data_IF_321703816844
#
_entry.id   IF_321703816844
#
_cell.length_a   1.000
_cell.length_b   1.000
_cell.length_c   1.000
_cell.angle_alpha   90.00
_cell.angle_beta   90.00
_cell.angle_gamma   90.00
#
_symmetry.space_group_name_H-M   'P 1'
#
loop_
_entity.id
_entity.type
_entity.pdbx_description
1 polymer ?
#
# COMPACT_ATOMS: atom_id res chain seq x y z
N UNK A 1 -15.48 -7.85 -19.47
CA UNK A 1 -15.60 -7.12 -17.88
C UNK A 1 -15.20 -5.49 -18.25
N UNK A 2 -16.50 -4.41 -17.57
CA UNK A 2 -16.27 -3.20 -17.86
C UNK A 2 -16.01 -2.80 -16.69
N UNK A 3 -15.67 -1.75 -16.57
CA UNK A 3 -15.26 -1.18 -15.19
C UNK A 3 -15.61 0.50 -15.73
N UNK A 4 -16.16 0.67 -14.48
CA UNK A 4 -16.39 2.47 -14.20
C UNK A 4 -15.56 3.10 -13.32
N UNK A 5 -14.93 4.31 -13.95
CA UNK A 5 -14.07 4.93 -13.31
C UNK A 5 -14.63 6.45 -13.09
N UNK A 6 -14.14 6.84 -11.99
CA UNK A 6 -15.11 8.04 -11.60
C UNK A 6 -13.86 9.22 -11.60
N UNK A 7 -13.82 10.19 -12.56
CA UNK A 7 -12.92 11.19 -12.47
C UNK A 7 -13.48 12.57 -12.17
N UNK A 8 -12.69 13.62 -11.48
CA UNK A 8 -13.22 14.69 -11.22
C UNK A 8 -12.27 15.48 -12.10
N UNK A 9 -13.14 16.19 -12.99
CA UNK A 9 -12.56 17.17 -14.09
C UNK A 9 -11.46 18.27 -13.65
N UNK A 10 -11.13 18.44 -12.74
CA UNK A 10 -10.14 19.14 -12.14
C UNK A 10 -8.95 18.63 -12.31
N UNK A 11 -9.14 17.30 -12.34
CA UNK A 11 -7.99 16.67 -11.97
C UNK A 11 -7.23 16.05 -13.03
N UNK A 12 -7.67 16.45 -14.12
CA UNK A 12 -7.57 16.20 -15.67
C UNK A 12 -7.32 17.45 -16.58
N UNK A 13 -7.83 18.63 -15.77
CA UNK A 13 -7.99 19.63 -16.53
C UNK A 13 -6.29 20.18 -16.72
N UNK A 14 -5.23 21.06 -17.41
CA UNK A 14 -4.01 21.69 -17.11
C UNK A 14 -4.16 22.74 -15.90
N UNK A 15 -3.42 22.64 -15.47
CA UNK A 15 -3.47 23.77 -14.25
C UNK A 15 -4.44 25.11 -14.83
N UNK A 16 -3.47 25.85 -15.74
CA UNK A 16 -4.27 27.13 -16.08
C UNK A 16 -5.73 27.37 -16.50
N UNK A 17 -5.86 26.20 -16.96
CA UNK A 17 -7.58 26.57 -17.02
C UNK A 17 -8.69 26.08 -15.58
N UNK A 18 -8.58 27.26 -14.76
CA UNK A 18 -9.77 26.90 -14.11
C UNK A 18 -11.30 26.36 -14.70
N UNK A 19 -11.43 25.48 -13.56
CA UNK A 19 -13.18 25.36 -13.88
C UNK A 19 -14.16 26.79 -13.33
N UNK A 20 -14.86 27.42 -14.04
CA UNK A 20 -15.83 28.58 -13.39
C UNK A 20 -16.76 28.42 -12.65
N UNK A 21 -16.66 26.98 -12.41
CA UNK A 21 -17.72 26.46 -11.67
C UNK A 21 -17.21 25.70 -10.27
N UNK A 22 -18.26 25.97 -8.85
CA UNK A 22 -17.67 25.27 -7.69
C UNK A 22 -18.17 24.08 -7.76
N UNK A 23 -19.19 23.60 -9.02
CA UNK A 23 -19.65 21.60 -8.61
C UNK A 23 -18.12 20.97 -8.96
N UNK A 24 -18.35 20.21 -7.99
CA UNK A 24 -17.87 19.21 -8.55
C UNK A 24 -18.36 18.17 -9.46
N UNK A 25 -17.54 18.35 -10.89
CA UNK A 25 -18.20 17.53 -11.84
C UNK A 25 -17.54 16.46 -12.16
N UNK A 26 -18.06 15.41 -11.63
CA UNK A 26 -17.67 13.87 -11.63
C UNK A 26 -18.01 13.59 -12.58
N UNK A 27 -17.32 12.90 -13.94
CA UNK A 27 -17.27 12.54 -15.09
C UNK A 27 -17.30 10.47 -14.96
N UNK A 28 -18.52 10.14 -14.90
CA UNK A 28 -18.15 8.23 -15.27
C UNK A 28 -17.39 8.07 -16.49
N UNK A 29 -16.45 7.39 -16.60
CA UNK A 29 -15.46 6.80 -17.77
C UNK A 29 -15.72 5.70 -17.36
N UNK A 30 -16.30 4.75 -18.61
CA UNK A 30 -16.16 3.38 -18.66
C UNK A 30 -14.93 2.81 -19.70
N UNK A 31 -14.46 2.05 -19.13
CA UNK A 31 -13.30 1.11 -19.70
C UNK A 31 -13.72 -0.43 -20.22
N UNK A 32 -13.68 -0.57 -21.38
CA UNK A 32 -13.72 -2.22 -21.71
C UNK A 32 -12.12 -2.85 -22.12
N UNK A 33 -11.63 -3.56 -21.53
CA UNK A 33 -10.49 -3.83 -21.55
C UNK A 33 -10.35 -5.58 -21.43
N UNK A 34 -9.66 -6.21 -21.87
CA UNK A 34 -9.18 -7.87 -21.15
C UNK A 34 -8.51 -7.56 -19.70
N UNK A 35 -9.47 -8.25 -18.71
CA UNK A 35 -8.85 -8.52 -17.51
C UNK A 35 -7.24 -8.86 -17.20
N UNK A 36 -6.75 -8.37 -18.25
CA UNK A 36 -5.34 -9.75 -17.84
C UNK A 36 -4.05 -8.15 -17.96
N UNK A 37 -3.22 -8.54 -17.51
CA UNK A 37 -2.34 -7.60 -16.85
C UNK A 37 -0.53 -8.09 -17.11
N UNK A 38 0.39 -7.67 -17.16
CA UNK A 38 1.81 -8.64 -17.26
C UNK A 38 2.15 -8.74 -15.77
N UNK A 39 2.16 -9.81 -15.03
CA UNK A 39 2.15 -10.19 -13.92
C UNK A 39 3.77 -10.55 -13.45
N UNK A 40 4.99 -10.81 -14.22
CA UNK A 40 5.98 -10.67 -14.06
C UNK A 40 6.51 -9.83 -12.99
N UNK A 41 6.05 -8.34 -12.58
CA UNK A 41 6.59 -7.62 -11.64
C UNK A 41 4.99 -6.85 -11.26
N UNK A 42 5.23 -6.64 -10.12
CA UNK A 42 3.96 -6.28 -9.23
C UNK A 42 4.47 -4.98 -8.55
N UNK A 43 3.70 -4.09 -8.51
CA UNK A 43 4.19 -2.82 -7.17
C UNK A 43 4.03 -3.61 -5.68
N UNK A 44 4.55 -2.68 -4.75
CA UNK A 44 4.39 -2.92 -3.55
C UNK A 44 3.27 -3.17 -2.67
N UNK A 45 2.49 -1.42 -3.19
CA UNK A 45 0.88 -1.64 -2.89
C UNK A 45 0.18 -2.77 -3.51
N UNK A 46 -0.12 -3.28 -4.92
CA UNK A 46 -0.47 -4.55 -5.25
C UNK A 46 -0.49 -5.82 -4.64
N UNK A 47 1.17 -6.04 -4.58
CA UNK A 47 1.43 -7.38 -3.88
C UNK A 47 0.75 -7.65 -1.99
N UNK A 48 0.30 -6.18 -1.43
CA UNK A 48 0.12 -6.51 0.01
C UNK A 48 -0.91 -7.42 -0.12
N UNK A 49 -0.52 -8.06 1.01
CA UNK A 49 -1.92 -9.48 1.79
C UNK A 49 -1.45 -10.57 0.52
N UNK A 50 -0.31 -10.37 -0.22
CA UNK A 50 -0.44 -11.33 -0.96
C UNK A 50 0.99 -11.90 -0.46
N UNK A 51 0.92 -13.61 -0.38
CA UNK A 51 2.16 -15.06 0.05
C UNK A 51 2.63 -15.06 -1.51
N UNK A 52 3.78 -14.89 -1.76
CA UNK A 52 4.46 -15.00 -2.86
C UNK A 52 5.87 -16.11 -2.79
N UNK A 53 5.80 -16.84 -3.33
CA UNK A 53 6.86 -18.43 -3.49
C UNK A 53 7.90 -18.02 -3.22
N UNK A 54 8.66 -17.25 -4.47
CA UNK A 54 9.88 -16.57 -4.69
C UNK A 54 10.00 -15.08 -5.01
N UNK A 55 10.92 -14.36 -4.57
CA UNK A 55 10.63 -12.64 -4.82
C UNK A 55 11.98 -12.28 -4.96
N UNK A 56 11.93 -11.39 -6.43
CA UNK A 56 13.40 -10.20 -6.09
C UNK A 56 13.01 -8.97 -6.05
N UNK A 57 12.95 -8.42 -4.92
CA UNK A 57 12.62 -6.75 -4.30
C UNK A 57 13.22 -5.97 -5.13
N UNK A 58 13.19 -4.68 -4.84
CA UNK A 58 13.97 -3.48 -5.77
C UNK A 58 13.84 -2.54 -4.24
N UNK A 59 14.53 -2.48 -3.38
CA UNK A 59 14.65 -1.71 -2.28
C UNK A 59 15.15 0.19 -2.76
N UNK A 60 15.88 0.43 -4.08
CA UNK A 60 15.52 1.57 -3.63
C UNK A 60 14.64 2.63 -4.27
N UNK A 61 14.33 3.67 -3.03
CA UNK A 61 13.03 4.19 -3.54
C UNK A 61 13.98 5.89 -4.31
N UNK A 62 12.52 6.20 -4.77
CA UNK A 62 13.10 7.32 -6.17
C UNK A 62 13.35 8.75 -4.54
N UNK A 63 12.46 8.53 -3.68
CA UNK A 63 12.34 9.53 -2.55
C UNK A 63 13.04 9.23 -1.06
N UNK A 64 13.70 10.22 -0.55
CA UNK A 64 13.56 9.91 0.70
C UNK A 64 12.67 10.23 1.76
N UNK A 65 11.77 10.21 1.22
CA UNK A 65 10.27 10.39 2.29
C UNK A 65 9.14 8.77 2.02
N UNK A 66 9.72 8.00 1.55
CA UNK A 66 8.77 7.15 1.45
C UNK A 66 8.61 6.09 2.70
N UNK A 67 7.42 5.67 2.99
CA UNK A 67 6.77 5.01 4.10
C UNK A 67 7.62 3.79 4.33
N UNK A 68 7.66 3.91 5.65
CA UNK A 68 8.33 2.64 6.05
C UNK A 68 7.60 1.07 5.28
N UNK A 69 6.47 1.42 5.78
CA UNK A 69 5.46 0.34 4.86
C UNK A 69 6.10 0.19 3.52
N UNK A 70 6.23 0.60 2.68
CA UNK A 70 6.91 0.18 1.15
C UNK A 70 8.08 -0.52 1.17
N UNK A 71 9.02 -0.19 2.32
CA UNK A 71 10.03 -1.16 2.90
C UNK A 71 9.44 -2.86 3.50
N UNK A 72 8.78 -2.81 4.56
CA UNK A 72 8.16 -3.93 4.79
C UNK A 72 7.46 -4.61 4.20
N UNK A 73 6.37 -4.22 3.50
CA UNK A 73 5.16 -4.68 2.54
C UNK A 73 6.44 -5.85 1.49
N UNK A 74 7.40 -5.47 0.56
CA UNK A 74 7.87 -6.37 -0.03
C UNK A 74 8.25 -7.32 0.72
N UNK A 75 9.45 -7.01 1.64
CA UNK A 75 10.20 -7.83 2.18
C UNK A 75 9.44 -9.10 3.11
N UNK A 76 7.88 -8.69 3.63
CA UNK A 76 6.97 -9.49 4.28
C UNK A 76 6.56 -10.75 3.00
N UNK A 77 6.29 -10.90 2.16
CA UNK A 77 5.90 -11.24 1.44
C UNK A 77 6.33 -12.94 0.64
N UNK A 78 7.04 -13.06 1.74
CA UNK A 78 8.22 -14.65 1.23
C UNK A 78 7.86 -14.86 2.56
N UNK A 79 7.42 -16.53 2.83
CA UNK A 79 7.70 -17.05 4.52
C UNK A 79 9.17 -16.81 4.86
N UNK A 80 10.37 -17.29 3.91
CA UNK A 80 11.80 -17.82 3.86
C UNK A 80 12.26 -16.78 3.66
N UNK A 81 13.72 -16.37 4.40
CA UNK A 81 14.46 -15.20 3.90
C UNK A 81 15.61 -15.63 2.64
N UNK A 82 15.44 -17.34 2.14
CA UNK A 82 16.31 -17.55 1.23
C UNK A 82 15.37 -17.62 -0.10
N UNK A 83 14.10 -17.35 0.64
CA UNK A 83 12.85 -16.83 -0.84
C UNK A 83 13.10 -15.33 -1.54
N UNK A 84 13.96 -14.99 -1.02
CA UNK A 84 13.82 -13.58 -1.55
C UNK A 84 15.81 -13.21 -1.76
N UNK A 85 15.28 -12.22 -3.19
CA UNK A 85 16.81 -11.04 -3.47
C UNK A 85 16.26 -10.23 -3.65
N UNK A 86 17.20 -9.38 -3.08
CA UNK A 86 17.49 -8.10 -3.05
C UNK A 86 17.92 -7.52 -4.25
N UNK A 87 17.34 -6.97 -5.18
CA UNK A 87 17.94 -6.33 -6.88
C UNK A 87 19.04 -6.04 -7.03
N UNK A 88 19.58 -4.70 -6.17
CA UNK A 88 20.64 -4.06 -5.49
C UNK A 88 20.73 -3.25 -4.66
N UNK A 89 21.99 -2.92 -4.47
CA UNK A 89 22.20 -2.17 -3.21
C UNK A 89 21.41 -0.90 -2.28
N UNK A 90 21.10 -0.77 -1.52
CA UNK A 90 20.49 -0.05 -0.53
C UNK A 90 20.70 0.62 0.50
N UNK A 91 20.71 2.27 0.90
CA UNK A 91 20.60 2.59 2.14
C UNK A 91 20.15 1.81 3.34
N UNK A 92 20.63 1.34 3.82
CA UNK A 92 19.95 0.77 5.13
C UNK A 92 19.30 1.29 6.39
N UNK A 93 19.45 2.63 6.58
CA UNK A 93 18.52 3.88 7.53
C UNK A 93 17.58 3.58 6.89
N UNK A 94 17.30 3.40 5.91
CA UNK A 94 15.46 3.27 5.93
C UNK A 94 15.19 2.31 6.46
N UNK A 95 15.86 0.89 6.67
CA UNK A 95 14.89 0.43 7.89
C UNK A 95 14.66 -0.01 8.81
N UNK A 96 15.69 1.33 9.33
CA UNK A 96 16.34 1.92 10.88
C UNK A 96 14.95 3.15 11.04
N UNK A 97 13.89 3.57 10.45
CA UNK A 97 12.98 4.91 10.33
C UNK A 97 12.26 4.31 11.29
N UNK A 98 12.00 5.29 12.19
CA UNK A 98 11.15 5.17 13.43
C UNK A 98 9.99 5.47 12.82
N UNK A 99 8.92 4.33 13.32
CA UNK A 99 7.13 4.55 12.65
C UNK A 99 6.64 5.74 13.49
N UNK A 100 5.74 6.37 12.69
CA UNK A 100 4.78 7.88 13.30
C UNK A 100 5.11 7.67 14.62
N UNK A 101 4.68 8.43 15.57
CA UNK A 101 4.54 8.26 17.09
C UNK A 101 3.07 7.85 17.36
N UNK A 102 1.97 7.80 16.16
CA UNK A 102 0.71 7.50 16.12
C UNK A 102 0.59 5.83 16.53
N UNK A 103 1.43 5.26 15.68
CA UNK A 103 1.01 3.84 14.97
C UNK A 103 1.86 3.11 16.68
N UNK A 104 3.00 3.02 16.98
CA UNK A 104 3.02 2.70 18.62
C UNK A 104 2.01 2.74 19.43
N UNK A 105 1.11 4.01 19.75
CA UNK A 105 -0.19 4.54 20.47
C UNK A 105 -1.23 3.58 20.00
N UNK A 106 -1.33 3.34 18.69
CA UNK A 106 -2.71 2.41 18.16
C UNK A 106 -2.34 1.15 18.18
N UNK A 107 -1.25 0.55 18.52
CA UNK A 107 -0.84 -0.78 19.18
C UNK A 107 -0.82 -1.10 20.42
N UNK A 108 -0.67 -0.19 21.17
CA UNK A 108 -0.36 -0.18 22.91
C UNK A 108 -2.23 -0.35 23.00
N UNK A 109 -2.93 0.36 22.24
CA UNK A 109 -4.37 0.59 22.45
C UNK A 109 -5.06 -0.64 21.87
N UNK A 110 -4.60 -1.04 20.36
CA UNK A 110 -5.25 -2.47 20.32
C UNK A 110 -5.10 -3.62 21.40
N UNK A 111 -3.92 -3.59 21.90
CA UNK A 111 -3.58 -4.98 23.44
C UNK A 111 -4.45 -4.82 24.00
N UNK A 112 -5.21 -3.28 24.69
CA UNK A 112 -5.88 -2.98 26.04
C UNK A 112 -7.02 -3.77 25.08
N UNK A 113 -7.55 -2.91 24.12
CA UNK A 113 -8.61 -3.34 23.23
C UNK A 113 -8.75 -5.37 23.35
N UNK A 114 -7.80 -5.96 23.10
CA UNK A 114 -7.82 -7.49 23.18
C UNK A 114 -7.97 -7.99 24.29
N UNK A 115 -7.25 -7.32 25.39
CA UNK A 115 -7.39 -7.99 26.88
C UNK A 115 -8.92 -7.64 27.58
N UNK A 116 -9.18 -6.81 26.57
CA UNK A 116 -10.81 -6.48 27.43
C UNK A 116 -11.67 -7.39 26.50
N UNK A 117 -11.46 -7.56 25.70
CA UNK A 117 -12.37 -8.66 24.79
C UNK A 117 -12.11 -10.17 25.38
N UNK A 118 -10.99 -10.58 25.54
CA UNK A 118 -10.88 -11.90 25.96
C UNK A 118 -11.86 -11.70 28.08
N UNK A 119 -11.58 -10.81 28.54
CA UNK A 119 -12.38 -10.78 29.75
C UNK A 119 -13.58 -10.64 29.59
N UNK A 120 -14.26 -9.76 28.48
CA UNK A 120 -15.57 -9.88 28.00
C UNK A 120 -16.42 -11.02 27.76
N UNK A 121 -15.41 -11.79 26.96
CA UNK A 121 -16.28 -13.15 26.41
C UNK A 121 -15.58 -14.11 26.10
N UNK A 122 -14.75 -14.81 27.27
CA UNK A 122 -13.74 -15.77 27.81
C UNK A 122 -14.61 -17.22 27.30
N UNK A 123 -15.97 -17.25 26.77
CA UNK A 123 -16.36 -18.44 26.12
C UNK A 123 -15.76 -18.55 25.07
N UNK A 124 -14.94 -17.47 24.21
CA UNK A 124 -14.52 -17.78 22.73
C UNK A 124 -13.08 -17.90 22.35
N UNK A 125 -12.45 -18.11 23.94
CA UNK A 125 -11.20 -18.00 23.98
C UNK A 125 -10.21 -18.94 24.57
#
# INVERSE_FOLDING_TARGET
MEQTFRINIADVLPKDKKLKSNHRTILPIKRRALPLVPAYSITTNKSQGQTLRNVVIDLKLLNETDDIAAMYVPLSRVKRLTDLIIFRHFDYKILTMTPSKSQPAEIERLDKLYLETQWRFPEWF
#
